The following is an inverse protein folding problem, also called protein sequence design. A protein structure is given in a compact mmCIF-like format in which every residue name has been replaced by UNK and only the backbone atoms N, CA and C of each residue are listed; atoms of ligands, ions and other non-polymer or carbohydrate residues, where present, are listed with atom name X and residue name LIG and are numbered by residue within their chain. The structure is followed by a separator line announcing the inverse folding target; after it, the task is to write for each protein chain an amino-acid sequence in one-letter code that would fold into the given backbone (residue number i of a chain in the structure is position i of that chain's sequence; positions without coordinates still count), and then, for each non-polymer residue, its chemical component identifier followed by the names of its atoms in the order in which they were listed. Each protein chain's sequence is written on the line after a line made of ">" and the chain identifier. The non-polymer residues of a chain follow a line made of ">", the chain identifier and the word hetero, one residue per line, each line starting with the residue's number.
data_IF_745746167486
#
_entry.id   IF_745746167486
#
_cell.length_a   1.000
_cell.length_b   1.000
_cell.length_c   1.000
_cell.angle_alpha   90.00
_cell.angle_beta   90.00
_cell.angle_gamma   90.00
#
_symmetry.space_group_name_H-M   'P 1'
#
loop_
_entity.id
_entity.type
_entity.pdbx_description
1 polymer ?
#
# COMPACT_ATOMS: atom_id res chain seq x y z
N UNK A 1 -19.10 -51.23 -31.12
CA UNK A 1 -18.20 -51.02 -32.49
C UNK A 1 -18.60 -50.42 -33.57
N UNK A 2 -18.14 -48.79 -33.59
CA UNK A 2 -18.18 -47.98 -35.11
C UNK A 2 -18.86 -46.39 -34.18
N UNK A 3 -17.41 -45.86 -34.68
CA UNK A 3 -16.65 -44.09 -34.51
C UNK A 3 -17.94 -43.61 -35.85
N UNK A 4 -17.72 -42.65 -35.09
CA UNK A 4 -18.31 -41.62 -36.19
C UNK A 4 -17.81 -40.13 -36.34
N UNK A 5 -16.71 -39.86 -36.82
CA UNK A 5 -16.19 -38.61 -36.91
C UNK A 5 -16.87 -37.81 -38.05
N UNK A 6 -17.09 -36.67 -37.77
CA UNK A 6 -17.33 -35.56 -38.62
C UNK A 6 -18.14 -34.18 -37.66
N UNK A 7 -17.20 -33.37 -37.71
CA UNK A 7 -16.31 -32.33 -38.92
C UNK A 7 -17.18 -31.24 -39.38
N UNK A 8 -16.29 -29.77 -38.87
CA UNK A 8 -16.80 -28.75 -39.56
C UNK A 8 -16.14 -27.64 -38.81
N UNK A 9 -14.88 -27.36 -39.48
CA UNK A 9 -13.42 -25.92 -39.06
C UNK A 9 -14.21 -24.61 -39.24
N UNK A 10 -15.23 -23.94 -38.43
CA UNK A 10 -15.41 -22.79 -38.56
C UNK A 10 -14.22 -21.95 -39.00
N UNK A 11 -13.13 -21.75 -39.98
CA UNK A 11 -12.35 -20.36 -40.82
C UNK A 11 -13.30 -19.15 -40.41
N UNK A 12 -12.12 -18.43 -39.66
CA UNK A 12 -12.62 -17.27 -39.32
C UNK A 12 -11.92 -16.49 -40.40
N UNK A 13 -12.12 -15.65 -40.99
CA UNK A 13 -11.61 -15.04 -42.18
C UNK A 13 -10.33 -14.03 -41.27
N UNK A 14 -8.79 -14.84 -41.90
CA UNK A 14 -7.81 -14.01 -41.53
C UNK A 14 -7.34 -12.85 -42.21
N UNK A 15 -8.11 -11.59 -41.81
CA UNK A 15 -7.94 -10.30 -42.04
C UNK A 15 -6.39 -9.86 -41.40
N UNK A 16 -5.75 -9.60 -42.93
CA UNK A 16 -4.28 -9.16 -42.98
C UNK A 16 -4.67 -8.10 -42.22
N UNK A 17 -3.23 -8.51 -40.96
CA UNK A 17 -2.40 -7.60 -39.79
C UNK A 17 -1.28 -6.93 -40.85
N UNK A 18 -1.85 -5.68 -41.30
CA UNK A 18 -0.33 -4.98 -42.27
C UNK A 18 0.38 -4.82 -41.00
N UNK A 19 1.82 -5.13 -41.33
CA UNK A 19 2.76 -4.83 -40.00
C UNK A 19 3.24 -3.41 -40.76
N UNK A 20 3.10 -2.71 -40.07
CA UNK A 20 4.00 -0.94 -40.93
C UNK A 20 5.00 -1.25 -39.40
N UNK A 21 6.21 -0.67 -40.31
CA UNK A 21 7.67 -0.68 -39.35
C UNK A 21 7.51 0.26 -37.95
N UNK A 22 7.67 -0.23 -36.74
CA UNK A 22 7.59 0.27 -36.09
C UNK A 22 8.84 1.66 -35.63
N UNK A 23 9.28 2.01 -36.26
CA UNK A 23 10.20 3.11 -37.01
C UNK A 23 10.01 4.28 -36.03
N UNK A 24 9.32 4.74 -35.25
CA UNK A 24 9.03 6.00 -34.83
C UNK A 24 8.65 5.84 -33.06
N UNK A 25 10.15 6.22 -32.41
CA UNK A 25 10.05 6.36 -30.94
C UNK A 25 8.79 5.79 -30.24
N UNK A 26 9.72 4.75 -29.27
CA UNK A 26 9.00 4.25 -28.08
C UNK A 26 9.86 3.86 -27.29
N UNK A 27 10.08 4.56 -26.16
CA UNK A 27 10.26 4.35 -24.78
C UNK A 27 10.41 3.27 -24.78
N UNK A 28 11.73 2.67 -24.06
CA UNK A 28 11.56 0.74 -23.86
C UNK A 28 10.35 0.64 -22.51
N UNK A 29 9.70 1.69 -21.58
CA UNK A 29 8.84 1.31 -21.07
C UNK A 29 7.75 1.61 -21.45
N UNK A 30 7.47 2.35 -22.36
CA UNK A 30 5.78 2.52 -23.09
C UNK A 30 5.74 0.94 -23.96
N UNK A 31 6.81 0.47 -24.90
CA UNK A 31 6.72 -0.93 -25.08
C UNK A 31 6.71 -2.03 -24.29
N UNK A 32 7.35 -1.91 -23.28
CA UNK A 32 7.18 -3.37 -22.11
C UNK A 32 5.47 -3.05 -21.52
N UNK A 33 5.10 -1.66 -21.14
CA UNK A 33 3.97 -1.96 -20.61
C UNK A 33 2.97 -2.10 -21.89
N UNK A 34 3.15 -1.70 -23.21
CA UNK A 34 2.16 -2.03 -24.01
C UNK A 34 1.89 -3.90 -24.14
N UNK A 35 3.66 -4.46 -24.29
CA UNK A 35 3.38 -5.75 -24.64
C UNK A 35 3.29 -6.90 -23.36
N UNK A 36 3.41 -6.32 -21.94
CA UNK A 36 3.25 -6.98 -20.80
C UNK A 36 1.44 -6.82 -20.41
N UNK A 37 1.03 -5.32 -20.46
CA UNK A 37 -0.36 -5.85 -20.49
C UNK A 37 -1.58 -5.96 -21.83
N UNK A 38 -0.91 -6.69 -22.79
CA UNK A 38 -1.92 -6.75 -24.19
C UNK A 38 -2.51 -7.95 -23.50
N UNK A 39 -3.79 -7.15 -24.37
CA UNK A 39 -5.44 -7.95 -23.81
C UNK A 39 -4.97 -9.75 -23.51
N UNK A 40 -4.54 -10.37 -24.70
CA UNK A 40 -4.27 -11.39 -25.01
C UNK A 40 -3.59 -12.53 -24.38
N UNK A 41 -2.48 -11.33 -23.17
CA UNK A 41 -1.71 -12.02 -22.34
C UNK A 41 -2.78 -13.00 -20.94
N UNK A 42 -1.92 -13.93 -20.98
CA UNK A 42 -2.66 -14.45 -19.56
C UNK A 42 -3.19 -14.09 -18.43
N UNK A 43 -2.57 -13.35 -17.94
CA UNK A 43 -3.10 -12.38 -16.68
C UNK A 43 -3.66 -11.27 -16.81
N UNK A 44 -3.90 -10.74 -18.18
CA UNK A 44 -5.02 -10.04 -18.36
C UNK A 44 -6.49 -11.23 -18.59
N UNK A 45 -6.20 -11.77 -19.89
CA UNK A 45 -7.61 -12.73 -19.35
C UNK A 45 -8.11 -13.32 -18.04
N UNK A 46 -7.17 -13.47 -17.42
CA UNK A 46 -7.30 -13.96 -16.27
C UNK A 46 -8.35 -12.94 -15.28
N UNK A 47 -8.34 -11.73 -15.59
CA UNK A 47 -8.77 -10.74 -14.79
C UNK A 47 -10.29 -10.50 -15.45
N UNK A 48 -10.70 -10.33 -16.49
CA UNK A 48 -11.70 -10.46 -17.64
C UNK A 48 -12.53 -11.37 -16.77
N UNK A 49 -11.63 -12.74 -17.24
CA UNK A 49 -12.64 -14.16 -16.84
C UNK A 49 -12.90 -14.49 -15.68
N UNK A 50 -12.35 -14.07 -14.45
CA UNK A 50 -12.29 -14.32 -13.37
C UNK A 50 -13.51 -12.96 -12.99
N UNK A 51 -13.70 -12.16 -13.50
CA UNK A 51 -14.59 -11.12 -12.81
C UNK A 51 -15.97 -11.69 -13.79
N UNK A 52 -16.11 -11.96 -14.68
CA UNK A 52 -17.33 -12.86 -15.19
C UNK A 52 -18.01 -14.22 -14.35
N UNK A 53 -16.67 -14.49 -13.96
CA UNK A 53 -16.63 -15.75 -12.94
C UNK A 53 -17.71 -15.16 -11.91
N UNK A 54 -17.14 -14.43 -11.19
CA UNK A 54 -17.15 -13.56 -9.77
C UNK A 54 -18.67 -12.48 -9.80
N UNK A 55 -19.22 -12.25 -11.10
CA UNK A 55 -20.44 -11.77 -11.14
C UNK A 55 -21.47 -12.84 -11.68
N UNK A 56 -21.23 -14.05 -12.26
CA UNK A 56 -22.27 -15.30 -12.65
C UNK A 56 -22.60 -16.24 -11.98
N UNK A 57 -21.30 -16.48 -10.55
CA UNK A 57 -21.41 -17.19 -9.67
C UNK A 57 -22.15 -16.24 -8.42
N UNK A 58 -21.71 -15.05 -8.32
CA UNK A 58 -22.17 -14.11 -6.80
C UNK A 58 -23.93 -13.91 -7.04
N UNK A 59 -23.97 -14.05 -8.54
CA UNK A 59 -25.51 -13.62 -8.72
C UNK A 59 -25.79 -12.06 -8.79
N UNK A 60 -24.51 -11.27 -9.19
CA UNK A 60 -24.65 -9.29 -8.65
C UNK A 60 -25.59 -9.06 -9.96
N UNK A 61 -26.16 -7.93 -9.92
CA UNK A 61 -27.18 -7.27 -10.99
C UNK A 61 -26.33 -6.46 -11.62
N UNK A 62 -24.96 -6.04 -11.13
CA UNK A 62 -24.03 -5.43 -11.95
C UNK A 62 -22.79 -5.65 -11.82
N UNK A 63 -21.91 -5.27 -12.67
CA UNK A 63 -20.24 -5.50 -12.80
C UNK A 63 -19.73 -4.85 -12.12
N UNK A 64 -20.07 -3.47 -11.25
CA UNK A 64 -19.58 -2.71 -10.24
C UNK A 64 -19.96 -3.70 -9.33
N UNK A 65 -20.74 -4.04 -8.72
CA UNK A 65 -20.52 -5.01 -7.82
C UNK A 65 -20.05 -6.32 -7.61
N UNK A 66 -19.87 -6.59 -8.89
CA UNK A 66 -18.89 -7.88 -8.82
C UNK A 66 -17.39 -7.45 -8.64
N UNK A 67 -17.04 -6.07 -9.14
CA UNK A 67 -15.97 -4.95 -8.82
C UNK A 67 -15.73 -5.25 -7.72
N UNK A 68 -16.74 -5.07 -6.92
CA UNK A 68 -15.85 -4.56 -5.20
C UNK A 68 -16.03 -5.67 -4.41
N UNK A 69 -16.75 -7.06 -4.81
CA UNK A 69 -17.06 -7.98 -4.33
C UNK A 69 -15.58 -9.25 -4.83
N UNK A 70 -15.21 -9.40 -5.88
CA UNK A 70 -13.47 -9.92 -6.30
C UNK A 70 -12.81 -8.68 -5.38
N UNK A 71 -12.54 -7.59 -5.59
CA UNK A 71 -11.57 -7.22 -5.20
C UNK A 71 -11.54 -6.83 -3.67
N UNK A 72 -12.77 -7.37 -2.90
CA UNK A 72 -12.36 -7.35 -1.28
C UNK A 72 -12.03 -8.42 -1.17
N UNK A 73 -12.45 -9.74 -1.96
CA UNK A 73 -11.73 -10.86 -2.02
C UNK A 73 -10.02 -11.03 -1.96
N UNK A 74 -10.19 -10.70 -3.38
CA UNK A 74 -8.59 -10.66 -4.06
C UNK A 74 -7.68 -10.44 -2.84
N UNK A 75 -8.40 -9.16 -2.26
CA UNK A 75 -7.54 -8.30 -0.82
C UNK A 75 -7.41 -9.13 0.30
N UNK A 76 -8.13 -9.66 0.69
CA UNK A 76 -8.70 -10.70 1.70
C UNK A 76 -7.68 -11.78 1.44
N UNK A 77 -7.68 -13.05 0.56
CA UNK A 77 -6.79 -13.71 0.16
C UNK A 77 -5.07 -13.26 0.19
N UNK A 78 -4.79 -12.38 -0.75
CA UNK A 78 -3.53 -11.97 -0.86
C UNK A 78 -3.01 -10.59 -0.20
N UNK A 79 -3.40 -9.55 -0.09
CA UNK A 79 -2.70 -8.42 0.93
C UNK A 79 -3.08 -9.32 2.61
N UNK A 80 -4.41 -9.24 2.53
CA UNK A 80 -4.50 -9.59 4.61
C UNK A 80 -3.27 -10.83 5.00
N UNK A 81 -2.73 -12.29 4.51
CA UNK A 81 -2.15 -12.60 5.29
C UNK A 81 -0.36 -11.85 5.10
N UNK A 82 -0.23 -11.04 3.97
CA UNK A 82 1.22 -10.68 2.89
C UNK A 82 1.28 -9.55 4.24
N UNK A 83 0.34 -8.69 4.43
CA UNK A 83 0.64 -7.53 5.17
C UNK A 83 0.72 -7.67 7.09
N UNK A 84 -0.09 -9.12 7.11
CA UNK A 84 0.23 -9.45 8.79
C UNK A 84 1.89 -10.01 8.99
N UNK A 85 2.25 -11.09 7.77
CA UNK A 85 3.39 -11.19 7.67
C UNK A 85 4.66 -10.04 7.79
N UNK A 86 4.18 -9.18 7.09
CA UNK A 86 4.66 -7.59 6.90
C UNK A 86 4.68 -7.19 8.53
N UNK A 87 4.19 -6.71 9.14
CA UNK A 87 3.89 -6.28 10.28
C UNK A 87 4.39 -7.40 11.64
N UNK A 88 4.08 -8.95 11.41
CA UNK A 88 5.05 -9.04 12.29
C UNK A 88 6.43 -9.07 12.04
N UNK A 89 7.22 -9.21 11.03
CA UNK A 89 8.46 -8.67 10.81
C UNK A 89 9.20 -7.48 11.32
N UNK A 90 7.99 -6.45 10.85
CA UNK A 90 8.24 -5.08 11.09
C UNK A 90 8.32 -4.75 13.15
N UNK A 91 7.39 -5.50 13.94
CA UNK A 91 7.75 -5.73 14.84
C UNK A 91 8.57 -6.25 15.77
N UNK A 92 9.25 -7.32 14.98
CA UNK A 92 10.40 -7.77 15.13
C UNK A 92 11.59 -7.18 15.28
N UNK A 93 11.65 -6.41 13.52
CA UNK A 93 12.75 -5.60 13.51
C UNK A 93 12.61 -4.23 14.64
N UNK A 94 12.02 -3.81 14.69
CA UNK A 94 11.50 -2.83 15.55
C UNK A 94 12.13 -3.24 17.03
N UNK A 95 11.58 -4.35 17.67
CA UNK A 95 12.17 -4.91 18.89
C UNK A 95 13.63 -4.79 18.97
N UNK A 96 14.66 -5.53 17.81
CA UNK A 96 15.61 -5.73 17.88
C UNK A 96 16.04 -4.28 17.38
N UNK A 97 16.01 -3.42 17.38
CA UNK A 97 16.51 -1.89 17.21
C UNK A 97 16.57 -1.30 18.35
N UNK A 98 15.19 -2.22 19.39
CA UNK A 98 15.11 -1.00 20.34
C UNK A 98 15.85 -1.75 21.50
N UNK A 99 15.85 -2.88 21.79
CA UNK A 99 16.55 -4.06 22.29
C UNK A 99 18.48 -3.60 22.16
N UNK A 100 19.23 -3.01 20.88
CA UNK A 100 20.64 -3.10 20.79
C UNK A 100 20.63 -1.07 21.07
N UNK A 101 19.57 -0.91 20.77
CA UNK A 101 19.96 0.70 21.10
C UNK A 101 20.21 1.06 23.12
N UNK A 102 19.36 0.19 23.56
CA UNK A 102 19.26 -0.18 24.97
C UNK A 102 20.71 -0.71 25.29
N UNK A 103 21.45 -1.72 24.92
CA UNK A 103 22.13 -2.52 25.10
C UNK A 103 23.79 -1.33 25.15
N UNK A 104 23.46 -0.60 23.83
CA UNK A 104 24.84 -0.06 23.56
C UNK A 104 24.46 1.37 25.05
N UNK A 105 23.53 1.60 25.19
CA UNK A 105 23.75 2.78 26.34
C UNK A 105 23.94 1.71 27.88
N UNK A 106 23.48 0.90 28.09
CA UNK A 106 23.42 0.22 29.37
C UNK A 106 24.61 -0.94 29.58
N UNK A 107 25.66 -0.85 28.38
CA UNK A 107 26.92 -1.89 28.46
C UNK A 107 27.97 -0.58 29.34
N UNK A 108 28.29 -1.60 30.74
CA UNK A 108 29.22 -0.65 31.67
C UNK A 108 30.42 0.02 31.25
N UNK A 109 30.64 0.47 30.31
CA UNK A 109 31.92 1.03 29.45
C UNK A 109 31.42 1.64 28.19
N UNK A 110 30.30 3.35 28.29
CA UNK A 110 30.70 4.47 27.19
C UNK A 110 32.04 4.21 27.08
N UNK A 111 33.01 3.85 26.41
CA UNK A 111 34.60 3.01 26.59
C UNK A 111 34.42 5.31 26.20
N UNK A 112 35.06 5.35 27.36
CA UNK A 112 35.88 7.15 27.51
C UNK A 112 37.00 7.06 26.81
N UNK A 113 36.54 7.62 25.61
CA UNK A 113 37.12 8.31 25.04
C UNK A 113 38.27 9.46 25.84
N UNK A 114 39.25 9.56 25.77
CA UNK A 114 40.22 10.32 26.90
C UNK A 114 39.98 11.90 26.39
N UNK A 115 39.13 12.01 25.19
CA UNK A 115 38.42 13.69 25.12
C UNK A 115 37.25 14.18 25.31
N UNK A 116 36.88 13.09 26.16
CA UNK A 116 35.05 13.09 26.54
C UNK A 116 34.29 13.10 25.98
N UNK A 117 34.38 12.77 24.24
CA UNK A 117 33.35 13.17 23.47
C UNK A 117 32.86 11.85 22.60
N UNK A 118 31.79 11.21 22.77
CA UNK A 118 31.40 10.19 22.32
C UNK A 118 31.67 10.23 20.65
N UNK A 119 32.55 9.07 20.01
CA UNK A 119 32.46 8.75 19.24
C UNK A 119 31.21 8.08 18.16
N UNK A 120 30.51 9.67 17.84
CA UNK A 120 29.33 8.62 17.39
C UNK A 120 29.31 7.76 16.08
N UNK A 121 30.10 7.50 15.07
CA UNK A 121 30.28 7.09 14.12
C UNK A 121 30.42 5.46 14.79
N UNK A 122 31.53 5.14 15.99
CA UNK A 122 32.01 3.62 16.71
C UNK A 122 30.47 3.48 17.16
N UNK A 123 29.44 4.56 18.09
CA UNK A 123 28.53 3.97 18.56
C UNK A 123 27.42 3.26 17.69
N UNK A 124 27.18 4.04 16.59
CA UNK A 124 26.49 4.13 15.13
C UNK A 124 26.83 2.21 14.82
N UNK A 125 27.90 2.28 14.11
CA UNK A 125 28.63 0.91 14.45
C UNK A 125 28.47 -0.49 14.97
N UNK A 126 28.48 -0.17 16.90
CA UNK A 126 28.44 -0.88 17.57
C UNK A 126 26.29 -1.39 17.19
N UNK A 127 26.16 0.10 17.69
CA UNK A 127 24.23 -0.46 17.45
C UNK A 127 23.95 -1.71 16.38
N UNK A 128 24.60 -1.32 14.85
CA UNK A 128 24.61 -1.89 13.64
C UNK A 128 24.68 -3.26 13.74
N UNK A 129 26.12 -3.45 14.16
CA UNK A 129 26.42 -4.94 14.34
C UNK A 129 25.75 -5.85 15.80
N UNK A 130 25.27 -5.63 16.92
CA UNK A 130 23.62 -5.74 17.81
C UNK A 130 23.01 -5.84 16.78
N UNK A 131 22.60 -4.82 16.14
CA UNK A 131 21.04 -5.15 15.83
C UNK A 131 21.25 -6.15 14.56
N UNK A 132 22.13 -6.27 14.22
CA UNK A 132 22.40 -7.49 12.75
C UNK A 132 22.29 -9.22 13.49
N UNK A 133 22.78 -9.22 14.73
CA UNK A 133 22.96 -10.05 15.43
C UNK A 133 21.88 -10.58 15.83
N UNK A 134 20.98 -9.65 16.44
CA UNK A 134 19.43 -9.45 16.98
C UNK A 134 18.42 -9.97 15.80
N UNK A 135 19.11 -9.25 14.70
CA UNK A 135 17.82 -9.65 13.60
C UNK A 135 18.41 -11.19 13.16
N UNK A 136 19.13 -12.04 13.56
CA UNK A 136 19.86 -12.80 12.92
C UNK A 136 19.12 -13.85 14.01
N UNK A 137 19.35 -13.68 15.00
CA UNK A 137 18.57 -14.84 16.62
C UNK A 137 17.08 -14.53 16.59
N UNK A 138 16.77 -13.45 15.62
CA UNK A 138 14.96 -13.56 15.59
C UNK A 138 14.63 -13.91 14.23
N UNK A 139 15.39 -14.26 13.28
CA UNK A 139 14.89 -14.54 12.15
C UNK A 139 14.19 -13.53 11.43
N UNK A 140 14.59 -12.20 11.75
CA UNK A 140 13.89 -10.90 11.16
C UNK A 140 14.58 -10.26 10.21
N UNK A 141 14.20 -9.86 9.32
CA UNK A 141 15.50 -8.98 8.00
C UNK A 141 14.60 -7.43 7.86
N UNK A 142 14.63 -5.93 7.80
CA UNK A 142 14.36 -5.67 7.49
C UNK A 142 13.98 -5.21 5.63
N UNK A 143 14.41 -6.09 4.60
CA UNK A 143 13.67 -6.21 3.70
C UNK A 143 12.52 -7.07 3.03
N UNK A 144 12.34 -8.18 4.50
CA UNK A 144 11.08 -8.96 4.08
C UNK A 144 10.06 -8.17 4.67
N UNK A 145 10.12 -6.90 5.39
CA UNK A 145 9.33 -5.70 5.57
C UNK A 145 8.85 -4.96 4.30
N UNK A 146 9.63 -5.37 3.41
CA UNK A 146 8.96 -4.50 2.02
C UNK A 146 8.08 -5.41 0.89
N UNK A 147 8.02 -6.83 1.16
CA UNK A 147 7.60 -8.24 0.87
C UNK A 147 5.90 -7.23 -0.02
N UNK A 148 5.12 -6.70 1.16
CA UNK A 148 3.74 -6.33 1.12
C UNK A 148 4.01 -5.92 -0.30
N UNK A 149 4.85 -4.37 -0.53
CA UNK A 149 4.51 -3.42 -1.74
C UNK A 149 5.21 -3.94 -2.81
N UNK A 150 6.17 -5.10 -2.58
CA UNK A 150 7.13 -5.86 -4.32
C UNK A 150 5.47 -6.75 -4.58
N UNK A 151 4.84 -7.56 -3.90
CA UNK A 151 3.88 -8.24 -4.43
C UNK A 151 2.62 -7.44 -4.84
N UNK A 152 2.19 -6.47 -4.09
CA UNK A 152 0.78 -5.89 -4.13
C UNK A 152 0.62 -4.98 -5.40
N UNK A 153 2.30 -4.34 -5.60
CA UNK A 153 2.53 -3.13 -6.73
C UNK A 153 2.11 -4.28 -7.90
N UNK A 154 2.50 -5.44 -8.66
CA UNK A 154 2.26 -6.28 -9.77
C UNK A 154 0.76 -6.36 -9.54
N UNK A 155 -0.06 -7.01 -8.65
CA UNK A 155 -1.53 -7.68 -8.38
C UNK A 155 -2.30 -6.24 -8.75
N UNK A 156 -2.07 -4.82 -8.28
CA UNK A 156 -2.68 -3.61 -8.37
C UNK A 156 -2.11 -3.23 -10.06
N UNK A 157 -1.17 -3.43 -10.76
CA UNK A 157 -1.18 -3.24 -12.02
C UNK A 157 -1.81 -4.06 -12.87
N UNK A 158 -1.72 -5.44 -13.00
CA UNK A 158 -2.51 -6.17 -13.32
C UNK A 158 -3.73 -6.46 -13.38
N UNK A 159 -4.60 -5.98 -12.12
CA UNK A 159 -6.07 -5.09 -11.98
C UNK A 159 -6.31 -4.30 -12.75
N UNK A 160 -5.14 -3.22 -12.09
CA UNK A 160 -5.68 -1.67 -13.16
C UNK A 160 -5.57 -1.63 -15.04
N UNK A 161 -4.69 -2.26 -14.97
CA UNK A 161 -4.58 -2.84 -17.01
C UNK A 161 -5.55 -3.97 -17.56
N UNK A 162 -6.03 -5.27 -16.31
CA UNK A 162 -7.47 -5.87 -16.71
C UNK A 162 -8.19 -5.01 -16.80
N UNK A 163 -8.60 -4.25 -16.50
CA UNK A 163 -9.86 -4.09 -16.02
C UNK A 163 -10.28 -2.62 -17.16
N UNK A 164 -9.15 -1.89 -17.13
CA UNK A 164 -8.77 -1.10 -18.34
C UNK A 164 -9.09 -1.54 -19.56
N UNK A 165 -8.28 -3.14 -20.36
CA UNK A 165 -8.63 -3.58 -21.31
C UNK A 165 -10.27 -4.42 -21.59
N UNK A 166 -11.22 -4.65 -20.06
CA UNK A 166 -12.10 -5.25 -19.87
C UNK A 166 -13.57 -3.78 -20.45
N UNK A 167 -12.35 -2.93 -20.06
CA UNK A 167 -13.63 -1.15 -20.62
C UNK A 167 -13.15 -1.47 -22.45
N UNK A 168 -12.29 -2.38 -22.52
CA UNK A 168 -11.45 -1.54 -24.04
C UNK A 168 -10.99 -0.44 -24.26
N UNK A 169 -10.21 0.12 -25.51
CA UNK A 169 -9.01 1.05 -25.43
C UNK A 169 -9.78 1.55 -26.59
N UNK A 170 -10.20 3.31 -27.10
CA UNK A 170 -10.15 3.63 -28.09
C UNK A 170 -9.03 4.61 -28.25
N UNK A 171 -7.85 4.80 -28.75
CA UNK A 171 -6.78 5.93 -28.65
C UNK A 171 -6.53 6.38 -30.29
N UNK A 172 -6.96 5.92 -30.87
CA UNK A 172 -6.91 6.50 -32.33
C UNK A 172 -7.59 5.49 -33.18
N UNK A 173 -8.40 5.98 -34.51
CA UNK A 173 -8.61 5.31 -35.63
C UNK A 173 -8.31 3.96 -35.86
N UNK A 174 -7.02 3.66 -35.92
CA UNK A 174 -6.30 2.68 -36.32
C UNK A 174 -5.64 1.67 -34.74
N UNK A 175 -6.15 1.85 -33.52
CA UNK A 175 -5.67 1.30 -32.60
C UNK A 175 -7.23 1.01 -31.60
N UNK A 176 -7.53 0.24 -31.89
CA UNK A 176 -9.73 -0.59 -31.27
C UNK A 176 -8.93 -1.94 -30.45
N UNK A 177 -8.82 -1.38 -29.46
CA UNK A 177 -9.04 -2.98 -28.92
C UNK A 177 -11.32 -2.59 -28.21
N UNK A 178 -11.71 -4.06 -28.64
CA UNK A 178 -12.91 -4.11 -28.30
C UNK A 178 -13.28 -4.30 -26.71
N UNK A 179 -14.23 -4.01 -26.14
CA UNK A 179 -14.47 -4.22 -24.76
C UNK A 179 -14.13 -5.94 -24.59
N UNK A 180 -13.32 -6.20 -23.98
CA UNK A 180 -13.28 -7.64 -23.56
C UNK A 180 -14.71 -8.76 -22.73
N UNK A 181 -15.14 -6.89 -21.98
CA UNK A 181 -16.52 -7.71 -21.08
C UNK A 181 -17.81 -6.54 -21.86
N UNK A 182 -18.47 -7.31 -22.72
CA UNK A 182 -19.56 -5.76 -23.67
C UNK A 182 -20.58 -5.39 -22.49
N UNK A 183 -20.37 -6.29 -21.70
CA UNK A 183 -21.95 -5.39 -20.54
C UNK A 183 -21.19 -4.35 -19.59
N UNK A 184 -20.29 -3.71 -19.81
CA UNK A 184 -19.71 -2.76 -19.58
C UNK A 184 -19.98 -1.61 -20.05
N UNK A 185 -20.38 -1.81 -21.44
CA UNK A 185 -20.85 -0.65 -22.09
C UNK A 185 -22.29 -0.32 -21.74
N UNK A 186 -23.11 -1.32 -21.71
CA UNK A 186 -24.41 -1.54 -21.30
C UNK A 186 -25.07 -0.81 -19.59
N UNK A 187 -24.13 -0.99 -18.61
CA UNK A 187 -23.96 -0.23 -17.64
C UNK A 187 -23.08 1.14 -17.37
N UNK A 188 -22.47 1.62 -18.35
CA UNK A 188 -22.10 2.84 -18.32
C UNK A 188 -20.35 3.08 -17.84
N UNK A 189 -19.73 1.63 -17.44
CA UNK A 189 -18.77 1.74 -16.60
C UNK A 189 -17.55 1.86 -17.60
N UNK A 190 -17.74 1.97 -18.77
CA UNK A 190 -16.68 2.21 -19.97
C UNK A 190 -16.83 3.87 -20.23
N UNK A 191 -17.43 4.29 -19.46
CA UNK A 191 -17.34 6.19 -19.62
C UNK A 191 -16.59 6.51 -18.33
N UNK A 192 -16.07 7.86 -18.79
CA UNK A 192 -15.25 8.29 -17.97
C UNK A 192 -16.74 8.73 -16.31
N UNK A 193 -15.51 8.45 -15.16
CA UNK A 193 -16.35 8.73 -13.77
C UNK A 193 -16.98 10.07 -13.88
N UNK A 194 -18.23 10.20 -13.77
CA UNK A 194 -19.02 11.39 -14.01
C UNK A 194 -19.50 11.72 -12.13
N UNK A 195 -19.09 10.73 -11.48
CA UNK A 195 -19.82 10.77 -9.87
C UNK A 195 -18.41 11.25 -9.38
N UNK A 196 -18.74 12.75 -8.88
CA UNK A 196 -18.11 13.30 -8.31
C UNK A 196 -17.03 13.18 -6.89
N UNK A 197 -18.37 12.04 -6.14
CA UNK A 197 -18.45 11.38 -5.24
C UNK A 197 -17.81 10.47 -5.25
N UNK A 198 -17.42 9.62 -6.05
CA UNK A 198 -16.46 8.39 -6.20
C UNK A 198 -15.23 9.14 -6.34
N UNK A 199 -14.98 9.97 -6.60
CA UNK A 199 -13.39 10.38 -7.48
C UNK A 199 -13.09 10.84 -6.00
N UNK A 200 -14.22 11.63 -5.16
CA UNK A 200 -13.71 12.33 -3.72
C UNK A 200 -13.33 11.03 -3.11
N UNK A 201 -13.86 10.03 -2.98
CA UNK A 201 -14.24 9.20 -2.09
C UNK A 201 -12.80 8.52 -1.75
N UNK A 202 -12.47 8.18 -3.60
CA UNK A 202 -11.06 7.81 -4.04
C UNK A 202 -9.80 8.27 -3.37
N UNK A 203 -9.91 9.59 -3.61
CA UNK A 203 -8.49 10.63 -3.49
C UNK A 203 -8.91 10.80 -1.89
N UNK A 204 -10.15 11.10 -1.10
CA UNK A 204 -10.06 10.99 0.46
C UNK A 204 -9.36 9.99 1.34
N UNK A 205 -9.77 8.31 0.71
CA UNK A 205 -9.12 7.26 1.03
C UNK A 205 -7.89 7.03 0.55
N UNK A 206 -7.41 7.14 -0.52
CA UNK A 206 -5.87 7.65 -1.01
C UNK A 206 -5.43 8.57 0.24
N UNK A 207 -5.78 9.37 0.30
CA UNK A 207 -4.64 10.36 1.39
C UNK A 207 -4.77 9.74 2.55
N UNK A 208 -5.79 9.13 3.37
CA UNK A 208 -6.01 8.59 4.69
C UNK A 208 -4.61 7.40 4.52
N UNK A 209 -4.46 6.94 3.56
CA UNK A 209 -3.70 5.72 3.61
C UNK A 209 -1.95 6.34 3.14
N UNK A 210 -2.27 7.24 3.09
CA UNK A 210 -0.49 7.64 3.09
C UNK A 210 -0.51 8.20 4.50
N UNK A 211 -1.70 8.82 4.47
CA UNK A 211 -1.53 9.84 6.06
C UNK A 211 -1.25 8.73 7.56
N UNK A 212 -1.85 7.80 7.60
CA UNK A 212 -1.96 6.57 8.45
C UNK A 212 -0.49 6.07 8.37
N UNK A 213 -0.09 6.02 7.05
CA UNK A 213 1.76 5.42 7.14
C UNK A 213 2.37 6.21 7.23
N UNK A 214 2.36 7.44 7.08
CA UNK A 214 3.51 8.95 7.46
C UNK A 214 3.40 8.83 9.00
N UNK A 215 2.30 9.02 9.55
CA UNK A 215 1.77 9.27 11.37
C UNK A 215 2.76 7.52 12.06
N UNK A 216 2.10 6.92 11.37
CA UNK A 216 3.15 5.48 12.00
C UNK A 216 4.70 5.55 11.78
N UNK A 217 5.05 5.89 10.81
CA UNK A 217 6.40 6.01 10.73
C UNK A 217 7.13 7.28 11.75
N UNK A 218 5.89 7.82 11.59
CA UNK A 218 6.71 9.26 12.97
C UNK A 218 7.07 8.91 14.08
N UNK A 219 5.79 7.71 14.48
CA UNK A 219 5.65 7.56 16.01
C UNK A 219 6.70 6.67 15.99
N UNK A 220 6.56 5.82 15.34
CA UNK A 220 8.16 5.02 15.18
C UNK A 220 9.50 5.77 15.48
N UNK A 221 9.44 6.56 15.13
CA UNK A 221 10.94 7.04 14.98
C UNK A 221 10.56 8.37 16.31
N UNK A 222 9.43 8.94 16.63
CA UNK A 222 9.85 9.51 17.96
C UNK A 222 10.24 8.43 19.68
N UNK A 223 9.05 7.72 19.01
CA UNK A 223 9.43 6.53 20.48
C UNK A 223 11.29 5.71 20.20
N UNK A 224 11.69 5.75 19.59
CA UNK A 224 13.10 5.18 18.97
C UNK A 224 13.78 6.40 19.85
N UNK A 225 13.45 7.91 19.44
CA UNK A 225 13.97 8.88 20.14
C UNK A 225 14.23 8.79 21.56
N UNK A 226 13.38 9.07 21.94
CA UNK A 226 12.61 9.05 23.43
C UNK A 226 13.56 7.70 24.30
N UNK A 227 13.43 6.59 24.15
CA UNK A 227 14.29 5.34 24.17
C UNK A 227 15.69 5.85 24.37
N UNK A 228 16.09 6.28 23.68
CA UNK A 228 17.57 6.66 23.73
C UNK A 228 18.02 7.80 24.71
N UNK A 229 17.28 8.66 24.80
CA UNK A 229 17.17 9.69 26.00
C UNK A 229 16.49 8.95 26.79
N UNK A 230 16.26 8.52 27.42
CA UNK A 230 14.98 8.04 28.45
C UNK A 230 15.18 6.54 28.90
N UNK A 231 16.02 5.17 28.92
CA UNK A 231 15.82 4.32 28.51
C UNK A 231 15.29 3.20 29.96
N UNK A 232 15.18 4.04 31.40
CA UNK A 232 14.42 3.90 32.17
C UNK A 232 12.90 4.69 31.93
N UNK A 233 12.43 5.37 31.28
CA UNK A 233 11.52 5.81 31.00
C UNK A 233 10.40 4.30 30.60
N UNK A 234 11.18 3.48 29.74
CA UNK A 234 10.67 2.29 29.04
C UNK A 234 9.83 1.66 30.02
N UNK A 235 10.90 0.77 31.28
CA UNK A 235 10.51 0.12 32.09
C UNK A 235 9.03 0.62 32.98
N UNK A 236 8.99 1.89 33.42
CA UNK A 236 8.14 2.87 34.17
C UNK A 236 6.66 3.00 33.51
N UNK A 237 6.69 2.62 32.00
CA UNK A 237 5.99 3.02 30.92
C UNK A 237 5.51 4.01 30.41
N UNK A 238 5.81 4.94 30.89
CA UNK A 238 5.82 6.60 30.72
C UNK A 238 6.71 7.38 29.58
N UNK A 239 7.17 7.04 29.02
CA UNK A 239 7.50 7.36 27.71
C UNK A 239 6.45 8.38 26.79
N UNK A 240 6.55 9.59 27.32
CA UNK A 240 5.30 10.50 26.26
C UNK A 240 6.74 10.76 24.73
N UNK A 241 5.89 10.33 23.79
CA UNK A 241 6.64 10.56 22.66
C UNK A 241 6.66 12.01 21.83
N UNK A 242 7.28 12.96 22.18
CA UNK A 242 7.26 14.37 21.92
C UNK A 242 7.68 14.12 20.01
N UNK A 243 6.99 14.81 19.18
CA UNK A 243 7.16 15.07 18.00
C UNK A 243 8.71 15.27 17.15
N UNK A 244 10.08 15.20 16.67
CA UNK A 244 10.81 14.83 16.53
C UNK A 244 11.39 16.09 15.55
N UNK A 245 11.59 17.31 16.12
CA UNK A 245 12.24 18.87 15.57
C UNK A 245 12.79 18.53 14.16
N UNK A 246 13.25 17.36 13.80
CA UNK A 246 14.07 17.46 12.50
C UNK A 246 13.56 15.75 11.92
N UNK A 247 12.96 15.36 11.20
CA UNK A 247 12.39 14.61 10.63
C UNK A 247 13.47 14.12 9.61
N UNK A 248 13.85 13.08 8.95
CA UNK A 248 14.46 12.58 8.56
C UNK A 248 14.54 12.69 7.13
N UNK A 249 14.96 12.87 6.07
CA UNK A 249 14.67 13.05 4.21
C UNK A 249 13.84 12.20 3.84
N UNK A 250 14.28 10.69 3.96
CA UNK A 250 13.10 9.92 3.50
C UNK A 250 11.63 9.41 3.93
N UNK A 251 11.89 10.02 5.23
CA UNK A 251 9.96 10.11 5.53
C UNK A 251 9.57 11.34 4.93
N UNK A 252 10.22 12.54 4.82
CA UNK A 252 9.67 13.10 3.97
C UNK A 252 9.42 13.09 2.70
N UNK A 253 10.55 12.25 2.03
CA UNK A 253 10.44 12.09 0.42
C UNK A 253 9.33 10.86 0.18
N UNK A 254 9.31 9.94 1.28
CA UNK A 254 8.16 8.69 0.95
C UNK A 254 6.27 9.47 1.37
N UNK A 255 6.58 10.58 2.07
CA UNK A 255 5.27 10.94 2.70
C UNK A 255 5.25 12.14 1.27
N UNK A 256 5.77 12.61 0.61
CA UNK A 256 5.90 13.44 -0.72
C UNK A 256 5.31 12.70 -2.03
N UNK A 257 6.16 11.90 -2.26
CA UNK A 257 5.83 10.70 -3.61
C UNK A 257 4.59 9.92 -3.18
N UNK A 258 4.10 9.63 -1.51
CA UNK A 258 2.41 9.53 -1.23
C UNK A 258 1.35 10.11 -1.77
N UNK A 259 1.88 11.42 -1.53
CA UNK A 259 0.80 12.51 -1.89
C UNK A 259 0.83 13.16 -3.24
N UNK A 260 1.75 12.78 -3.84
CA UNK A 260 1.76 12.99 -5.22
C UNK A 260 1.10 11.51 -5.93
N UNK A 261 1.15 11.06 -5.53
CA UNK A 261 0.40 9.76 -5.94
C UNK A 261 -0.94 9.46 -6.23
N UNK A 262 -1.66 10.43 -4.75
CA UNK A 262 -2.94 10.66 -4.62
C UNK A 262 -3.38 11.72 -5.34
N UNK A 263 -2.72 13.21 -5.65
CA UNK A 263 -2.56 13.88 -6.84
C UNK A 263 -3.00 13.23 -8.42
N UNK A 264 -2.30 12.19 -8.77
CA UNK A 264 -2.01 11.88 -9.91
C UNK A 264 -3.36 10.36 -10.00
N UNK A 265 -4.09 9.70 -8.94
CA UNK A 265 -4.90 8.83 -8.95
C UNK A 265 -6.31 9.71 -8.95
N UNK A 266 -6.36 11.43 -8.56
CA UNK A 266 -7.34 12.40 -8.23
C UNK A 266 -7.47 12.39 -9.99
N UNK A 267 -6.44 13.40 -10.53
CA UNK A 267 -6.55 13.81 -12.05
C UNK A 267 -6.56 12.14 -12.69
N UNK A 268 -6.27 10.98 -12.68
CA UNK A 268 -6.54 10.07 -13.44
C UNK A 268 -7.81 9.87 -13.63
N UNK A 269 -8.49 10.05 -12.14
CA UNK A 269 -10.05 9.08 -12.31
C UNK A 269 -11.13 10.62 -12.75
N UNK A 270 -10.49 11.61 -13.57
CA UNK A 270 -11.41 12.14 -13.78
C UNK A 270 -11.46 11.45 -15.57
N UNK A 271 -10.38 10.66 -15.95
CA UNK A 271 -10.21 10.44 -17.60
C UNK A 271 -10.18 8.76 -18.13
N UNK A 272 -10.39 8.14 -16.51
CA UNK A 272 -10.81 6.84 -16.24
C UNK A 272 -11.94 6.23 -16.13
N UNK A 273 -12.29 4.78 -16.86
CA UNK A 273 -13.56 4.45 -17.01
C UNK A 273 -14.19 4.20 -15.38
N UNK A 274 -15.17 4.61 -15.53
CA UNK A 274 -16.03 4.66 -13.70
C UNK A 274 -15.80 2.71 -13.22
N UNK A 275 -14.87 1.67 -14.08
CA UNK A 275 -14.81 0.72 -13.55
C UNK A 275 -13.89 0.58 -12.54
N UNK A 276 -12.63 1.32 -13.17
CA UNK A 276 -11.73 1.59 -12.73
C UNK A 276 -10.95 2.65 -10.93
N UNK A 277 -12.17 3.48 -11.45
CA UNK A 277 -12.32 4.27 -10.11
C UNK A 277 -13.10 3.26 -9.04
N UNK A 278 -14.25 2.84 -9.44
CA UNK A 278 -15.18 1.69 -8.33
C UNK A 278 -13.73 0.71 -7.91
N UNK A 279 -13.08 0.42 -8.58
CA UNK A 279 -11.66 -0.58 -8.46
C UNK A 279 -10.84 0.39 -7.41
N UNK A 280 -10.21 1.39 -7.61
CA UNK A 280 -9.11 1.74 -7.03
C UNK A 280 -9.94 2.20 -5.32
N UNK A 281 -10.82 2.85 -5.38
CA UNK A 281 -11.65 3.23 -4.50
C UNK A 281 -11.85 2.09 -2.97
N UNK A 282 -12.16 0.64 -4.20
CA UNK A 282 -12.31 -0.06 -3.17
C UNK A 282 -11.05 -0.89 -2.71
N UNK A 283 -10.10 -0.86 -3.50
CA UNK A 283 -8.83 -1.39 -3.16
C UNK A 283 -8.62 -0.43 -1.97
N UNK A 284 -8.24 1.07 -2.29
CA UNK A 284 -7.92 2.00 -1.01
C UNK A 284 -9.01 1.67 0.28
N UNK A 285 -9.74 1.39 -0.56
CA UNK A 285 -10.99 1.39 1.39
C UNK A 285 -10.58 -0.16 1.85
N UNK A 286 -10.16 -1.07 0.97
CA UNK A 286 -9.65 -2.29 1.94
C UNK A 286 -8.28 -2.09 2.80
N UNK A 287 -7.32 -1.66 1.57
CA UNK A 287 -6.33 -1.11 2.55
C UNK A 287 -6.15 0.01 3.77
N UNK A 288 -7.20 0.86 3.92
CA UNK A 288 -7.49 1.70 4.78
C UNK A 288 -8.34 0.67 6.13
N UNK A 289 -8.78 -0.20 6.02
CA UNK A 289 -9.58 -0.94 7.06
C UNK A 289 -8.01 -1.45 7.26
N UNK A 290 -7.60 -2.54 6.47
CA UNK A 290 -6.51 -3.45 7.34
C UNK A 290 -5.08 -2.69 7.57
N UNK A 291 -5.07 -1.41 7.52
CA UNK A 291 -4.35 -0.22 8.15
C UNK A 291 -4.61 -0.33 9.63
N UNK A 292 -6.09 0.14 9.78
CA UNK A 292 -6.76 0.05 11.03
C UNK A 292 -7.02 -0.96 11.95
N UNK A 293 -7.46 -2.10 11.15
CA UNK A 293 -7.71 -3.20 11.72
C UNK A 293 -5.87 -3.69 12.41
N UNK A 294 -5.07 -3.44 11.92
CA UNK A 294 -3.89 -3.92 12.38
C UNK A 294 -3.14 -2.48 13.28
N UNK A 295 -3.99 -1.50 13.31
CA UNK A 295 -3.49 -0.72 14.68
C UNK A 295 -4.18 -1.45 15.77
N UNK A 296 -5.11 -1.99 15.94
CA UNK A 296 -5.64 -2.71 16.88
C UNK A 296 -5.28 -3.44 17.51
N UNK A 297 -4.80 -3.47 19.68
CA UNK A 297 -3.96 -4.08 19.51
C UNK A 297 -4.73 -5.76 20.24
N UNK A 298 -5.98 -5.55 19.95
CA UNK A 298 -6.61 -7.03 19.83
C UNK A 298 -6.64 -7.81 18.85
N UNK A 299 -6.70 -7.34 17.28
CA UNK A 299 -6.47 -7.88 16.13
C UNK A 299 -4.96 -8.42 16.07
N UNK A 300 -3.90 -7.84 16.63
CA UNK A 300 -2.82 -8.23 16.44
C UNK A 300 -2.34 -9.02 17.82
N UNK A 301 -3.17 -9.45 18.54
CA UNK A 301 -2.79 -10.08 19.47
C UNK A 301 -3.73 -11.69 18.68
N UNK A 302 -5.06 -11.31 17.92
CA UNK A 302 -5.29 -12.44 17.86
C UNK A 302 -4.60 -12.90 16.29
N UNK A 303 -4.38 -12.25 15.93
CA UNK A 303 -2.88 -12.59 14.48
C UNK A 303 -1.81 -12.99 14.98
N UNK A 304 -1.60 -13.34 16.46
CA UNK A 304 0.04 -13.70 16.97
C UNK A 304 1.22 -12.98 16.43
N UNK A 305 0.73 -11.39 16.29
CA UNK A 305 2.07 -10.28 15.94
C UNK A 305 2.47 -9.96 17.58
N UNK A 306 3.98 -10.07 17.62
CA UNK A 306 4.68 -9.69 18.95
C UNK A 306 4.07 -8.15 19.09
N UNK A 307 3.48 -8.28 20.45
CA UNK A 307 3.50 -7.01 20.95
C UNK A 307 5.21 -6.41 21.16
N UNK A 308 5.49 -5.24 20.63
CA UNK A 308 6.27 -4.68 20.43
C UNK A 308 6.57 -3.41 22.03
N UNK A 309 7.80 -3.51 22.51
CA UNK A 309 7.70 -2.49 23.58
C UNK A 309 7.28 -0.97 23.22
N UNK A 310 7.66 -0.43 22.22
CA UNK A 310 7.29 0.86 21.27
C UNK A 310 5.55 1.11 21.27
N UNK A 311 4.63 -0.10 21.65
CA UNK A 311 3.57 0.27 21.47
C UNK A 311 2.52 0.08 22.13
N UNK A 312 2.20 1.80 21.91
CA UNK A 312 1.10 2.33 22.86
C UNK A 312 -0.33 1.56 23.25
N UNK A 313 -0.73 1.49 24.87
CA UNK A 313 -1.80 0.66 24.90
C UNK A 313 -2.80 0.79 24.45
N UNK A 314 -3.08 2.45 24.00
CA UNK A 314 -4.43 3.36 23.35
C UNK A 314 -3.85 3.71 21.69
N UNK A 315 -3.77 2.89 20.51
CA UNK A 315 -2.67 3.17 19.69
C UNK A 315 -3.10 4.35 18.98
N UNK A 316 -4.69 4.58 18.60
CA UNK A 316 -5.49 5.35 18.42
C UNK A 316 -5.06 7.18 18.70
N UNK A 317 -5.33 6.72 19.76
CA UNK A 317 -5.35 7.87 20.95
C UNK A 317 -3.53 8.41 20.73
N UNK A 318 -2.69 7.56 20.54
CA UNK A 318 -1.19 7.93 20.73
C UNK A 318 -1.29 8.45 19.30
N UNK A 319 -1.74 8.28 18.08
CA UNK A 319 -0.73 8.00 16.75
C UNK A 319 -2.17 9.67 16.97
N UNK A 320 -3.14 9.82 17.64
CA UNK A 320 -4.04 11.20 17.38
C UNK A 320 -3.06 12.77 17.91
N UNK A 321 -2.24 12.51 18.99
CA UNK A 321 -1.44 13.11 19.42
C UNK A 321 -0.27 13.69 18.88
N UNK A 322 0.25 12.47 18.26
CA UNK A 322 1.12 12.65 16.96
C UNK A 322 0.87 13.52 16.22
N UNK A 323 -0.11 13.46 15.78
CA UNK A 323 -0.90 13.77 14.63
C UNK A 323 -1.12 15.54 14.98
N UNK A 324 -1.45 15.57 16.15
CA UNK A 324 -1.67 17.09 16.34
C UNK A 324 -0.32 18.13 16.88
N UNK A 325 0.26 17.50 17.49
CA UNK A 325 1.77 17.51 17.57
C UNK A 325 2.21 18.14 15.92
N UNK A 326 2.35 17.36 15.32
CA UNK A 326 3.10 17.71 13.66
C UNK A 326 2.04 18.37 13.05
N UNK A 327 0.85 18.08 13.11
CA UNK A 327 -0.10 19.21 11.99
C UNK A 327 -0.46 20.51 12.72
N UNK A 328 -0.31 22.08 12.12
CA UNK A 328 -0.52 23.20 12.76
C UNK A 328 -1.94 23.03 12.62
N UNK A 329 -2.25 23.26 11.27
CA UNK A 329 -3.79 22.98 11.61
C UNK A 329 -4.90 22.53 12.38
N UNK A 330 -4.15 21.30 13.15
CA UNK A 330 -4.97 20.68 14.15
C UNK A 330 -4.72 21.26 15.74
N UNK A 331 -3.75 21.49 15.94
CA UNK A 331 -3.55 22.49 16.95
C UNK A 331 -3.98 23.43 16.74
N UNK A 332 -4.40 24.45 15.90
CA UNK A 332 -4.89 25.18 15.92
C UNK A 332 -6.63 25.37 15.83
N UNK A 333 -7.06 24.37 15.53
CA UNK A 333 -8.49 23.65 15.77
C UNK A 333 -8.86 23.27 17.09
N UNK A 334 -7.69 22.98 17.94
CA UNK A 334 -7.63 22.43 19.27
C UNK A 334 -7.56 23.47 20.04
N UNK A 335 -6.69 24.29 19.67
CA UNK A 335 -6.77 25.95 20.36
C UNK A 335 -7.83 26.62 20.52
N UNK A 336 -9.12 26.75 19.57
CA UNK A 336 -10.33 27.39 18.97
C UNK A 336 -11.06 27.05 19.70
N UNK A 337 -11.26 25.29 20.18
CA UNK A 337 -12.85 24.74 20.67
C UNK A 337 -12.64 25.23 22.29
N UNK A 338 -11.02 25.09 22.74
CA UNK A 338 -10.65 25.74 24.33
C UNK A 338 -11.24 27.01 24.74
N UNK A 339 -11.05 28.00 23.60
CA UNK A 339 -11.36 29.13 23.76
C UNK A 339 -13.12 29.60 23.66
N UNK A 340 -13.50 28.51 22.98
CA UNK A 340 -15.54 29.10 23.21
C UNK A 340 -16.34 28.44 23.99
N UNK A 341 -15.92 27.33 24.93
CA UNK A 341 -15.73 26.42 26.33
C UNK A 341 -15.42 26.52 27.59
N UNK A 342 -15.27 28.64 27.46
CA UNK A 342 -15.33 29.49 28.54
C UNK A 342 -16.13 30.61 28.72
#
# INVERSE_FOLDING_TARGET
>A
MSTFAFGARHLLPQKSFSFLPSRFYSFPAVYLLSEFFNPHQFHMILVADGLRLCHDYGHFSSYGAAIVASTVILRTVSAGPLYTFTEKNQTLVTKAYCESAIEVVNSRFSIPQKDGRINLKLQQTMIRKSFIEKCQNYGCHPLKSGIFAMFQLPIWMTMTFGLRNACGIHVTPFVYWPPTIPEFVTEGLMSPTTSLGLIAATTFVTACNVEIGHLRRVYGQSMSIAIKEDPKALERGSVNASVPSHLPWQLKFAHGAGFFGTCMILVASFFAPSALVIYWCTSGSHQLILHLLHLNNRVRRFLGIPISPLDAKHPYQALWFIAKGHYRILRWMTTTTTTTSR
#
